data_IF_392161998123
#
_entry.id   IF_392161998123
#
_cell.length_a   1.000
_cell.length_b   1.000
_cell.length_c   1.000
_cell.angle_alpha   90.00
_cell.angle_beta   90.00
_cell.angle_gamma   90.00
#
_symmetry.space_group_name_H-M   'P 1'
#
loop_
_entity.id
_entity.type
_entity.pdbx_description
1 polymer ?
#
# COMPACT_ATOMS: atom_id res chain seq x y z
N UNK A 1 -66.78 -37.60 12.63
CA UNK A 1 -65.43 -37.90 12.34
C UNK A 1 -64.37 -37.18 11.63
N UNK A 2 -64.59 -35.82 12.13
CA UNK A 2 -63.35 -34.95 11.31
C UNK A 2 -62.75 -34.12 12.39
N UNK A 3 -62.97 -34.03 13.82
CA UNK A 3 -61.56 -33.43 14.78
C UNK A 3 -61.01 -34.09 15.46
N UNK A 4 -61.14 -35.39 15.52
CA UNK A 4 -59.88 -36.64 15.79
C UNK A 4 -58.86 -36.87 14.79
N UNK A 5 -59.31 -36.89 13.91
CA UNK A 5 -57.69 -36.66 12.80
C UNK A 5 -57.39 -35.34 12.13
N UNK A 6 -57.69 -34.92 12.60
CA UNK A 6 -57.04 -33.04 12.57
C UNK A 6 -56.05 -33.68 13.61
N UNK A 7 -56.53 -33.36 14.41
CA UNK A 7 -55.19 -33.37 15.85
C UNK A 7 -54.36 -34.68 15.71
N UNK A 8 -54.89 -35.81 15.17
CA UNK A 8 -53.49 -37.14 14.94
C UNK A 8 -53.07 -36.38 14.02
N UNK A 9 -53.19 -35.71 12.83
CA UNK A 9 -52.54 -35.15 11.71
C UNK A 9 -51.16 -34.33 12.34
N UNK A 10 -51.92 -33.36 12.73
CA UNK A 10 -50.84 -32.11 13.65
C UNK A 10 -50.23 -32.72 14.75
N UNK A 11 -50.54 -33.83 15.17
CA UNK A 11 -49.24 -34.74 16.53
C UNK A 11 -48.42 -35.26 15.43
N UNK A 12 -49.01 -35.81 14.00
CA UNK A 12 -47.80 -36.21 13.39
C UNK A 12 -46.69 -35.40 12.80
N UNK A 13 -47.67 -34.31 12.64
CA UNK A 13 -46.39 -33.45 11.61
C UNK A 13 -45.54 -33.06 12.74
N UNK A 14 -45.53 -32.74 14.01
CA UNK A 14 -45.27 -32.01 15.11
C UNK A 14 -43.94 -33.30 15.33
N UNK A 15 -44.47 -34.77 15.41
CA UNK A 15 -43.08 -35.72 15.28
C UNK A 15 -42.18 -36.09 14.34
N UNK A 16 -42.21 -35.17 12.87
CA UNK A 16 -41.52 -34.97 12.18
C UNK A 16 -40.86 -34.13 11.75
N UNK A 17 -40.93 -32.74 13.02
CA UNK A 17 -40.12 -31.67 13.12
C UNK A 17 -39.07 -31.97 14.31
N UNK A 18 -39.03 -32.93 14.98
CA UNK A 18 -38.03 -33.38 16.15
C UNK A 18 -36.79 -34.38 15.06
N UNK A 19 -35.66 -32.97 15.04
CA UNK A 19 -34.63 -33.36 15.18
C UNK A 19 -34.21 -33.90 15.60
N UNK A 20 -33.52 -35.56 15.35
CA UNK A 20 -32.99 -36.29 16.67
C UNK A 20 -31.81 -35.13 17.27
N UNK A 21 -32.08 -35.07 18.70
CA UNK A 21 -30.99 -34.24 18.95
C UNK A 21 -29.90 -35.07 19.48
N UNK A 22 -29.15 -34.42 18.00
CA UNK A 22 -27.45 -35.17 18.29
C UNK A 22 -26.78 -34.45 19.59
N UNK A 23 -27.08 -35.68 20.21
CA UNK A 23 -26.11 -35.70 21.53
C UNK A 23 -25.08 -34.53 21.28
N UNK A 24 -25.13 -33.52 22.25
CA UNK A 24 -24.27 -32.28 22.28
C UNK A 24 -22.70 -32.95 22.54
N UNK A 25 -21.42 -32.74 21.57
CA UNK A 25 -20.14 -33.03 22.15
C UNK A 25 -19.91 -33.16 23.26
N UNK A 26 -19.27 -34.43 23.41
CA UNK A 26 -18.54 -33.98 25.35
C UNK A 26 -17.20 -33.63 25.13
N UNK A 27 -16.82 -32.83 26.09
CA UNK A 27 -15.41 -32.68 26.51
C UNK A 27 -14.73 -34.10 26.16
N UNK A 28 -15.08 -35.39 26.79
CA UNK A 28 -13.80 -36.53 26.56
C UNK A 28 -14.12 -36.76 24.94
N UNK A 29 -14.85 -36.76 24.38
CA UNK A 29 -14.96 -37.38 22.88
C UNK A 29 -14.25 -35.98 21.99
N UNK A 30 -14.15 -34.40 22.27
CA UNK A 30 -13.58 -33.67 21.80
C UNK A 30 -12.45 -33.96 22.29
N UNK A 31 -11.79 -34.28 22.94
CA UNK A 31 -10.40 -34.37 23.30
C UNK A 31 -9.76 -35.15 22.73
N UNK A 32 -10.52 -36.96 22.78
CA UNK A 32 -9.96 -37.82 22.13
C UNK A 32 -10.13 -37.83 20.91
N UNK A 33 -11.23 -37.22 20.34
CA UNK A 33 -10.97 -36.89 18.69
C UNK A 33 -10.11 -36.12 18.21
N UNK A 34 -10.33 -34.93 18.32
CA UNK A 34 -9.53 -34.01 17.99
C UNK A 34 -7.49 -34.11 18.19
N UNK A 35 -7.44 -35.01 19.38
CA UNK A 35 -6.37 -35.93 19.49
C UNK A 35 -5.74 -36.80 18.16
N UNK A 36 -6.94 -37.03 17.95
CA UNK A 36 -6.77 -38.46 17.28
C UNK A 36 -6.49 -37.64 15.80
N UNK A 37 -7.03 -36.51 15.35
CA UNK A 37 -7.00 -36.05 13.86
C UNK A 37 -5.91 -35.28 14.07
N UNK A 38 -5.13 -34.83 15.00
CA UNK A 38 -4.03 -34.09 15.23
C UNK A 38 -3.46 -34.62 14.85
N UNK A 39 -2.80 -36.49 15.50
CA UNK A 39 -2.12 -37.42 15.17
C UNK A 39 -2.24 -38.06 14.01
N UNK A 40 -3.04 -37.93 13.40
CA UNK A 40 -3.01 -37.80 11.97
C UNK A 40 -3.12 -37.27 10.78
N UNK A 41 -2.65 -36.00 11.30
CA UNK A 41 -2.76 -34.62 10.56
C UNK A 41 -3.66 -34.53 9.32
N UNK A 42 -4.86 -35.00 9.61
CA UNK A 42 -6.56 -34.21 9.23
C UNK A 42 -6.43 -33.21 10.06
N UNK A 43 -6.12 -31.58 9.02
CA UNK A 43 -6.23 -30.27 9.99
C UNK A 43 -7.17 -29.68 9.57
N UNK A 44 -7.87 -30.42 8.39
CA UNK A 44 -9.23 -30.04 7.75
C UNK A 44 -10.45 -30.23 9.04
N UNK A 45 -10.42 -31.31 9.06
CA UNK A 45 -11.43 -32.47 10.34
C UNK A 45 -11.28 -31.83 11.45
N UNK A 46 -9.53 -31.59 12.25
CA UNK A 46 -9.49 -30.88 13.26
C UNK A 46 -10.10 -29.32 13.22
N UNK A 47 -9.71 -28.86 12.35
CA UNK A 47 -10.83 -27.69 12.10
C UNK A 47 -11.87 -26.82 12.17
N UNK A 48 -12.98 -28.16 11.59
CA UNK A 48 -14.50 -28.66 11.56
C UNK A 48 -14.85 -28.85 12.95
N UNK A 49 -14.16 -30.00 13.52
CA UNK A 49 -14.51 -30.37 15.06
C UNK A 49 -14.22 -29.16 15.85
N UNK A 50 -13.12 -28.75 15.67
CA UNK A 50 -13.12 -27.49 16.87
C UNK A 50 -13.97 -26.44 16.59
N UNK A 51 -14.30 -25.82 15.12
CA UNK A 51 -15.14 -24.85 15.33
C UNK A 51 -16.69 -24.86 15.89
N UNK A 52 -17.08 -26.68 15.31
CA UNK A 52 -18.35 -27.12 16.03
C UNK A 52 -18.30 -27.08 17.32
N UNK A 53 -16.90 -27.74 18.28
CA UNK A 53 -17.19 -27.98 20.01
C UNK A 53 -16.95 -26.34 20.05
N UNK A 54 -16.44 -25.60 19.63
CA UNK A 54 -16.38 -23.97 20.24
C UNK A 54 -17.57 -23.50 19.93
N UNK A 55 -18.53 -23.73 19.40
CA UNK A 55 -20.26 -23.14 18.93
C UNK A 55 -20.80 -23.64 20.19
N UNK A 56 -20.89 -24.75 20.67
CA UNK A 56 -21.41 -26.13 22.01
C UNK A 56 -20.96 -25.46 23.08
N UNK A 57 -19.57 -24.37 22.62
CA UNK A 57 -19.05 -23.80 24.63
C UNK A 57 -18.25 -25.17 25.08
N UNK A 58 -17.53 -25.74 23.98
CA UNK A 58 -16.29 -26.71 24.60
C UNK A 58 -14.70 -26.09 23.89
N UNK A 59 -14.51 -25.27 24.59
CA UNK A 59 -13.27 -24.42 24.34
C UNK A 59 -11.73 -24.74 25.28
N UNK A 60 -10.86 -25.80 25.66
CA UNK A 60 -9.96 -26.11 26.57
C UNK A 60 -8.54 -25.60 25.84
N UNK A 61 -7.53 -26.01 26.43
CA UNK A 61 -6.18 -25.67 26.36
C UNK A 61 -5.83 -26.22 24.91
N UNK A 62 -5.66 -27.57 25.37
CA UNK A 62 -5.10 -28.16 24.23
C UNK A 62 -5.86 -28.16 22.89
N UNK A 63 -7.18 -27.81 22.62
CA UNK A 63 -7.99 -27.93 21.64
C UNK A 63 -7.40 -26.71 20.96
N UNK A 64 -6.88 -25.42 21.75
CA UNK A 64 -7.06 -24.14 21.05
C UNK A 64 -5.33 -24.36 20.60
N UNK A 65 -4.67 -25.18 21.53
CA UNK A 65 -3.66 -25.81 20.26
C UNK A 65 -3.22 -26.53 19.27
N UNK A 66 -3.86 -27.52 19.37
CA UNK A 66 -4.26 -28.10 17.80
C UNK A 66 -4.91 -27.61 17.14
N UNK A 67 -5.80 -26.50 17.40
CA UNK A 67 -6.70 -25.84 16.47
C UNK A 67 -5.35 -24.54 15.70
N UNK A 68 -4.65 -23.98 16.70
CA UNK A 68 -3.78 -23.23 16.20
C UNK A 68 -2.36 -23.41 15.26
N UNK A 69 -2.42 -25.26 15.66
CA UNK A 69 -1.44 -25.59 14.87
C UNK A 69 -2.18 -26.12 13.52
N UNK A 70 -3.36 -26.49 13.50
CA UNK A 70 -3.55 -26.80 11.98
C UNK A 70 -4.35 -26.07 11.42
N UNK A 71 -4.53 -24.46 11.77
CA UNK A 71 -4.99 -23.41 11.09
C UNK A 71 -3.23 -22.94 10.27
N UNK A 72 -2.07 -23.05 11.57
CA UNK A 72 -1.09 -22.43 10.42
C UNK A 72 -0.41 -24.07 9.61
N UNK A 73 -0.98 -24.75 9.66
CA UNK A 73 -0.26 -26.52 8.71
C UNK A 73 -1.28 -25.82 7.11
N UNK A 74 -2.66 -25.51 7.63
CA UNK A 74 -3.14 -25.02 6.27
C UNK A 74 -2.66 -23.88 6.12
N UNK A 75 -2.15 -22.97 6.30
CA UNK A 75 -1.50 -21.57 5.80
C UNK A 75 -2.65 -20.52 6.13
N UNK A 76 -3.40 -20.49 7.35
CA UNK A 76 -4.38 -19.67 7.55
C UNK A 76 -3.82 -18.76 8.47
N UNK A 77 -2.16 -17.99 8.46
CA UNK A 77 -1.33 -17.57 9.23
C UNK A 77 -2.34 -16.32 10.40
N UNK A 78 -3.64 -15.71 10.53
CA UNK A 78 -3.97 -14.87 11.67
C UNK A 78 -4.95 -15.88 12.25
N UNK A 79 -5.23 -16.71 11.69
CA UNK A 79 -6.12 -17.95 12.65
C UNK A 79 -5.60 -18.69 13.48
N UNK A 80 -4.69 -18.76 12.98
CA UNK A 80 -3.28 -19.71 13.90
C UNK A 80 -2.66 -18.69 14.87
N UNK A 81 -2.60 -17.66 14.78
CA UNK A 81 -1.74 -16.55 15.16
C UNK A 81 -3.01 -16.06 16.91
N UNK A 82 -4.31 -16.21 16.30
CA UNK A 82 -5.35 -16.37 17.03
C UNK A 82 -5.71 -17.25 18.65
N UNK A 83 -5.23 -18.30 17.94
CA UNK A 83 -5.43 -19.44 18.90
C UNK A 83 -4.29 -20.08 19.67
N UNK A 84 -3.31 -19.95 18.72
CA UNK A 84 -1.86 -19.58 19.54
C UNK A 84 -1.51 -18.41 20.60
N UNK A 85 -1.93 -17.53 20.42
CA UNK A 85 -1.86 -16.69 21.08
C UNK A 85 -3.03 -16.72 23.12
N UNK A 86 -3.85 -17.27 22.15
CA UNK A 86 -4.88 -17.43 23.41
C UNK A 86 -4.08 -18.87 24.27
N UNK A 87 -3.31 -19.35 23.66
CA UNK A 87 -2.46 -20.64 24.51
C UNK A 87 -1.99 -20.36 24.69
N UNK A 88 -1.03 -19.49 24.40
CA UNK A 88 0.29 -18.81 24.98
C UNK A 88 0.02 -18.21 26.03
N UNK A 89 -1.27 -17.58 26.72
CA UNK A 89 -1.63 -16.92 27.71
C UNK A 89 -2.06 -17.72 28.86
N UNK A 90 -2.78 -18.90 28.58
CA UNK A 90 -2.81 -19.74 29.05
C UNK A 90 -1.64 -20.03 29.75
N UNK A 91 -0.15 -20.93 28.90
CA UNK A 91 0.83 -21.45 29.56
C UNK A 91 1.59 -20.68 28.65
N UNK A 92 2.26 -20.22 29.13
CA UNK A 92 3.46 -19.36 28.58
C UNK A 92 5.19 -19.52 28.93
N UNK A 93 4.68 -21.13 29.10
CA UNK A 93 6.01 -22.26 28.71
C UNK A 93 6.16 -22.85 28.31
N UNK A 94 4.78 -23.56 27.21
CA UNK A 94 4.97 -24.47 25.80
C UNK A 94 5.81 -24.11 24.75
N UNK A 95 6.58 -24.37 25.42
CA UNK A 95 7.79 -24.19 23.78
C UNK A 95 7.30 -25.11 22.55
N UNK A 96 6.01 -25.68 22.56
CA UNK A 96 5.87 -25.82 20.97
C UNK A 96 4.66 -24.66 20.79
N UNK A 97 3.80 -24.46 21.84
CA UNK A 97 3.20 -23.18 21.47
C UNK A 97 3.81 -21.62 21.40
N UNK A 98 4.96 -21.45 21.29
CA UNK A 98 5.59 -20.36 21.44
C UNK A 98 6.25 -20.42 20.12
N UNK A 99 7.23 -21.78 19.93
CA UNK A 99 7.56 -21.77 17.93
C UNK A 99 6.64 -21.62 16.81
N UNK A 100 5.41 -22.12 17.25
CA UNK A 100 4.76 -22.45 16.21
C UNK A 100 4.08 -20.63 16.49
N UNK A 101 3.95 -20.02 17.15
CA UNK A 101 3.57 -18.69 17.79
C UNK A 101 4.18 -17.64 16.85
N UNK A 102 5.20 -18.12 17.32
CA UNK A 102 7.06 -17.23 16.13
C UNK A 102 6.75 -17.14 14.99
N UNK A 103 6.61 -18.59 14.39
CA UNK A 103 6.55 -18.49 12.77
C UNK A 103 5.22 -17.93 12.41
N UNK A 104 3.84 -18.72 13.31
CA UNK A 104 3.33 -17.55 12.57
C UNK A 104 2.37 -16.18 12.68
N UNK A 105 3.63 -15.62 13.43
CA UNK A 105 3.92 -14.20 12.79
C UNK A 105 4.68 -14.11 12.03
N UNK A 106 5.68 -14.67 11.69
CA UNK A 106 7.01 -14.18 11.02
C UNK A 106 6.33 -14.73 9.14
N UNK A 107 5.38 -15.67 9.14
CA UNK A 107 4.53 -16.17 7.72
C UNK A 107 3.33 -15.27 7.32
N UNK A 108 2.73 -14.94 8.35
CA UNK A 108 1.77 -13.86 8.30
C UNK A 108 2.02 -12.40 7.97
N UNK A 109 2.94 -12.51 7.53
CA UNK A 109 3.70 -10.79 7.57
C UNK A 109 3.87 -9.74 8.89
N UNK A 110 3.99 -10.43 9.72
CA UNK A 110 4.03 -9.35 11.03
C UNK A 110 5.28 -9.80 11.67
N UNK A 111 6.30 -9.43 10.85
CA UNK A 111 7.67 -9.37 11.40
C UNK A 111 8.11 -8.42 12.66
N UNK A 112 7.53 -7.53 12.60
CA UNK A 112 7.69 -6.74 13.86
C UNK A 112 7.40 -7.68 15.04
N UNK A 113 6.04 -8.25 15.07
CA UNK A 113 5.52 -8.98 15.86
C UNK A 113 6.32 -10.33 16.27
N UNK A 114 7.16 -10.91 15.34
CA UNK A 114 7.78 -12.10 15.65
C UNK A 114 9.28 -11.47 16.40
N UNK A 115 9.48 -10.82 15.92
CA UNK A 115 11.29 -9.76 16.47
C UNK A 115 10.58 -9.25 18.16
N UNK A 116 9.94 -8.94 18.26
CA UNK A 116 8.78 -8.56 19.68
C UNK A 116 8.95 -9.98 20.75
N UNK A 117 7.88 -11.01 20.09
CA UNK A 117 7.72 -12.24 21.24
C UNK A 117 9.48 -12.71 20.84
N UNK A 118 10.23 -12.72 20.22
CA UNK A 118 11.21 -13.58 20.06
C UNK A 118 11.99 -13.11 21.62
N UNK A 119 11.66 -11.67 22.24
CA UNK A 119 12.23 -11.51 23.19
C UNK A 119 11.44 -12.53 24.41
N UNK A 120 10.26 -13.09 24.54
CA UNK A 120 9.62 -13.43 25.62
C UNK A 120 9.55 -15.29 25.47
N UNK A 121 9.97 -15.72 23.88
CA UNK A 121 10.24 -16.80 24.46
C UNK A 121 11.01 -17.55 25.28
N UNK A 122 11.09 -19.40 25.21
CA UNK A 122 12.26 -19.69 26.06
C UNK A 122 13.68 -19.59 25.72
N UNK A 123 14.69 -19.33 26.43
CA UNK A 123 16.10 -19.32 26.26
C UNK A 123 16.25 -20.43 25.07
N UNK A 124 15.97 -21.71 25.36
CA UNK A 124 16.16 -22.78 24.48
C UNK A 124 15.95 -22.73 22.69
N UNK A 125 14.50 -22.17 22.40
CA UNK A 125 13.87 -22.01 21.53
C UNK A 125 15.03 -20.46 20.75
N UNK A 126 15.18 -19.34 21.96
CA UNK A 126 16.06 -18.63 21.11
C UNK A 126 17.39 -18.83 20.39
N UNK A 127 18.20 -20.11 21.41
CA UNK A 127 18.95 -20.40 20.58
C UNK A 127 18.99 -21.67 19.92
N UNK A 128 17.82 -21.96 19.56
CA UNK A 128 17.15 -22.74 18.00
C UNK A 128 17.22 -21.79 16.94
N UNK A 129 16.38 -20.43 17.28
CA UNK A 129 15.90 -19.87 16.39
C UNK A 129 17.24 -18.80 15.73
N UNK A 130 17.65 -18.33 16.72
CA UNK A 130 19.13 -17.54 16.71
C UNK A 130 19.10 -16.38 15.53
N UNK A 131 17.84 -15.39 16.15
CA UNK A 131 17.28 -14.47 15.60
C UNK A 131 18.60 -13.39 15.14
N UNK A 132 19.28 -13.54 13.70
CA UNK A 132 19.95 -12.44 13.00
C UNK A 132 19.02 -10.83 12.87
N UNK A 133 19.52 -10.03 12.98
CA UNK A 133 19.23 -8.62 12.89
C UNK A 133 20.49 -7.65 12.06
N UNK A 134 20.86 -7.91 10.79
CA UNK A 134 21.90 -7.41 10.31
C UNK A 134 21.45 -5.99 10.09
N UNK A 135 22.27 -5.20 9.86
CA UNK A 135 22.45 -3.59 9.77
C UNK A 135 21.79 -3.18 8.29
N UNK A 136 21.65 -4.46 7.23
CA UNK A 136 21.03 -4.14 6.68
C UNK A 136 20.20 -5.41 5.88
N UNK A 137 18.90 -5.41 6.10
CA UNK A 137 18.10 -6.84 5.85
C UNK A 137 17.29 -6.65 4.52
N UNK A 138 17.51 -5.70 3.53
CA UNK A 138 17.05 -5.65 2.02
C UNK A 138 17.42 -4.80 1.63
N UNK A 139 17.93 -4.92 0.56
CA UNK A 139 18.36 -3.94 -0.85
C UNK A 139 16.87 -4.24 -2.01
N UNK A 140 16.59 -2.55 -2.19
CA UNK A 140 15.39 -2.47 -3.24
C UNK A 140 16.11 -1.67 -4.23
N UNK A 141 16.13 -2.05 -6.00
CA UNK A 141 16.13 -1.42 -7.08
C UNK A 141 15.04 -1.40 -7.73
N UNK A 142 14.23 -0.48 -8.42
CA UNK A 142 13.29 0.14 -8.95
C UNK A 142 13.39 1.17 -10.20
N UNK A 143 12.99 0.66 -11.52
CA UNK A 143 12.76 1.89 -12.34
C UNK A 143 10.69 1.94 -12.43
N UNK A 144 10.53 3.22 -12.82
CA UNK A 144 9.08 3.77 -12.82
C UNK A 144 9.55 4.30 -14.48
N UNK A 145 8.49 3.60 -15.51
CA UNK A 145 9.09 4.51 -16.80
C UNK A 145 7.63 4.85 -16.83
N UNK A 146 7.33 6.12 -17.50
CA UNK A 146 6.12 6.45 -17.95
C UNK A 146 6.19 7.02 -19.15
N UNK A 147 5.11 7.23 -19.82
CA UNK A 147 4.93 7.09 -21.27
C UNK A 147 3.20 8.04 -21.30
N UNK A 148 3.46 9.33 -21.85
CA UNK A 148 2.21 9.76 -22.80
C UNK A 148 2.10 9.43 -23.87
N UNK A 149 0.69 8.07 -24.01
CA UNK A 149 0.10 7.78 -25.37
C UNK A 149 -0.65 8.41 -26.58
N UNK A 150 -1.07 9.60 -25.91
CA UNK A 150 -1.23 10.60 -26.44
C UNK A 150 -0.29 11.96 -26.80
N UNK A 151 1.04 11.61 -26.72
CA UNK A 151 1.92 12.63 -27.01
C UNK A 151 1.96 13.07 -28.47
N UNK A 152 1.84 12.24 -29.34
CA UNK A 152 2.52 12.57 -31.01
C UNK A 152 0.65 13.29 -31.34
N UNK A 153 -0.22 12.82 -30.84
CA UNK A 153 -1.56 13.84 -31.29
C UNK A 153 -1.30 15.31 -30.96
N UNK A 154 -1.17 15.61 -29.76
CA UNK A 154 -0.76 16.41 -28.60
C UNK A 154 0.10 17.60 -29.62
N UNK A 155 1.39 16.84 -30.07
CA UNK A 155 2.28 17.76 -31.07
C UNK A 155 1.36 17.79 -32.31
N UNK A 156 0.81 17.35 -33.14
CA UNK A 156 -0.21 18.07 -34.35
C UNK A 156 -1.41 19.17 -34.51
N UNK A 157 -2.44 18.06 -32.89
CA UNK A 157 -3.98 19.51 -33.21
C UNK A 157 -3.44 20.25 -32.37
N UNK A 158 -4.46 20.84 -32.61
CA UNK A 158 -4.74 22.73 -32.56
C UNK A 158 -5.99 22.87 -32.16
N UNK A 159 -6.81 22.02 -32.39
CA UNK A 159 -7.91 21.98 -32.50
C UNK A 159 -9.17 22.77 -31.68
N UNK A 160 -8.37 23.40 -30.89
CA UNK A 160 -9.09 24.01 -29.54
C UNK A 160 -8.44 25.22 -29.03
N UNK A 161 -7.03 25.40 -29.10
CA UNK A 161 -5.59 26.40 -29.27
C UNK A 161 -6.49 27.42 -29.97
N UNK A 162 -6.57 28.83 -29.37
CA UNK A 162 -6.64 29.78 -29.52
C UNK A 162 -4.81 30.40 -29.85
N UNK A 163 -4.95 31.77 -30.27
CA UNK A 163 -3.46 32.61 -30.32
C UNK A 163 -2.98 33.38 -29.34
N UNK A 164 -1.97 32.21 -28.88
CA UNK A 164 -1.08 32.44 -27.55
C UNK A 164 -1.58 31.63 -26.10
N UNK A 165 -2.08 30.54 -26.90
CA UNK A 165 -2.38 29.39 -25.67
C UNK A 165 -0.96 28.89 -25.59
N UNK A 166 -0.79 28.72 -24.90
CA UNK A 166 0.28 27.49 -24.17
C UNK A 166 0.04 26.51 -23.33
N UNK A 167 0.93 25.33 -23.92
CA UNK A 167 0.47 24.12 -23.06
C UNK A 167 1.97 23.51 -22.95
N UNK A 168 1.60 22.81 -21.46
CA UNK A 168 3.01 21.93 -21.35
C UNK A 168 2.67 20.39 -21.40
N UNK A 169 3.46 19.78 -21.94
CA UNK A 169 3.02 18.26 -21.59
C UNK A 169 4.42 17.21 -21.88
N UNK A 170 4.58 16.29 -21.23
CA UNK A 170 5.67 15.56 -21.06
C UNK A 170 5.84 14.26 -22.26
N UNK A 171 6.64 13.56 -23.07
CA UNK A 171 6.62 12.49 -23.95
C UNK A 171 6.45 11.02 -22.93
N UNK A 172 7.87 11.53 -22.19
CA UNK A 172 8.28 10.05 -20.89
C UNK A 172 9.17 10.44 -20.33
N UNK A 173 9.27 9.83 -19.23
CA UNK A 173 10.25 9.92 -18.28
C UNK A 173 10.74 8.74 -17.28
N UNK A 174 11.47 8.89 -16.85
CA UNK A 174 12.13 7.70 -16.01
C UNK A 174 12.80 8.28 -14.35
N UNK A 175 11.74 7.26 -13.40
CA UNK A 175 12.06 7.32 -11.93
C UNK A 175 12.86 5.98 -11.59
N UNK A 176 14.37 6.48 -11.47
CA UNK A 176 15.27 5.41 -10.87
C UNK A 176 14.91 5.46 -9.15
N UNK A 177 15.16 4.29 -9.04
CA UNK A 177 14.96 3.99 -6.74
C UNK A 177 16.27 3.31 -6.64
N UNK A 178 16.72 3.47 -5.05
CA UNK A 178 17.79 2.33 -4.65
C UNK A 178 17.36 2.77 -2.93
N UNK A 179 16.62 1.84 -2.74
CA UNK A 179 16.56 1.65 -1.54
C UNK A 179 16.84 0.79 -0.44
N UNK A 180 16.76 0.95 1.25
CA UNK A 180 17.62 -0.09 1.75
C UNK A 180 16.54 -0.15 3.28
N UNK A 181 16.50 -1.36 4.31
CA UNK A 181 15.92 -1.53 5.11
C UNK A 181 16.51 -2.12 6.07
N UNK A 182 16.41 -1.37 7.83
CA UNK A 182 16.90 -1.46 8.53
C UNK A 182 16.44 -1.39 9.46
N UNK A 183 16.94 -2.85 10.07
CA UNK A 183 16.34 -3.67 11.73
C UNK A 183 16.77 -2.51 12.85
N UNK A 184 16.79 -1.30 13.40
CA UNK A 184 17.49 -0.58 14.12
C UNK A 184 17.26 -0.91 15.68
N UNK A 185 15.58 -2.12 15.75
CA UNK A 185 15.63 -2.77 16.65
C UNK A 185 14.90 -4.26 16.63
N UNK A 186 14.47 -4.48 17.51
CA UNK A 186 13.51 -5.79 17.83
C UNK A 186 11.90 -4.86 16.98
N UNK A 187 11.68 -3.58 17.76
CA UNK A 187 10.53 -2.86 17.75
C UNK A 187 10.64 -1.77 16.55
N UNK A 188 11.76 -1.64 16.05
CA UNK A 188 11.83 0.15 15.13
C UNK A 188 12.93 -0.82 13.54
N UNK A 189 11.89 -0.39 12.95
CA UNK A 189 12.31 -0.70 11.34
C UNK A 189 12.45 0.26 10.83
N UNK A 190 13.27 1.24 10.14
CA UNK A 190 13.84 2.09 9.21
C UNK A 190 14.05 1.91 7.80
N UNK A 191 13.87 2.45 7.12
CA UNK A 191 14.00 2.24 5.61
C UNK A 191 14.26 3.52 4.79
N UNK A 192 15.10 3.82 3.96
CA UNK A 192 15.15 5.05 3.35
C UNK A 192 15.38 4.34 1.60
N UNK A 193 14.95 5.22 1.03
CA UNK A 193 15.40 5.46 -0.45
C UNK A 193 15.40 6.70 -0.91
N UNK A 194 16.32 6.72 -2.16
CA UNK A 194 16.68 7.85 -2.57
C UNK A 194 16.22 7.47 -4.49
N UNK A 195 15.94 8.32 -5.12
CA UNK A 195 15.24 8.39 -6.52
C UNK A 195 15.53 9.32 -7.28
N UNK A 196 15.80 9.34 -8.96
CA UNK A 196 16.22 10.66 -9.09
C UNK A 196 15.35 10.22 -10.47
N UNK A 197 14.79 11.22 -10.89
CA UNK A 197 14.06 11.57 -12.33
C UNK A 197 15.01 12.76 -13.04
N UNK A 198 15.19 11.80 -13.93
CA UNK A 198 15.28 13.34 -14.98
C UNK A 198 14.14 13.37 -16.29
N UNK A 199 13.99 14.55 -16.51
CA UNK A 199 12.48 14.91 -17.25
C UNK A 199 13.15 15.29 -18.02
N UNK A 200 11.85 15.78 -19.31
CA UNK A 200 12.01 16.66 -20.14
C UNK A 200 10.18 16.97 -20.93
N UNK A 201 10.40 18.44 -20.52
CA UNK A 201 9.07 18.75 -20.80
C UNK A 201 8.89 19.59 -22.10
N UNK A 202 8.05 19.44 -22.89
CA UNK A 202 7.61 20.40 -24.12
C UNK A 202 6.46 21.25 -23.83
N UNK A 203 6.92 22.78 -23.92
CA UNK A 203 6.25 23.77 -24.02
C UNK A 203 5.41 23.63 -25.41
N UNK A 204 4.51 23.55 -25.99
CA UNK A 204 3.61 24.30 -27.00
C UNK A 204 3.37 25.36 -27.71
N UNK A 205 3.26 26.43 -27.87
CA UNK A 205 2.52 27.73 -28.41
C UNK A 205 1.74 27.76 -29.84
N UNK A 206 1.15 28.36 -29.80
CA UNK A 206 0.44 28.54 -30.94
C UNK A 206 0.59 30.35 -31.13
N UNK A 207 1.28 29.99 -32.05
CA UNK A 207 1.79 31.21 -32.53
C UNK A 207 1.33 31.61 -34.29
N UNK A 208 0.09 32.59 -34.57
CA UNK A 208 -0.99 32.91 -36.14
C UNK A 208 -0.94 31.93 -36.22
N UNK A 209 -1.04 30.58 -35.74
CA UNK A 209 -1.76 29.77 -36.07
C UNK A 209 -0.90 28.32 -36.23
N UNK A 210 0.41 28.62 -36.22
CA UNK A 210 1.18 28.11 -36.60
C UNK A 210 1.43 27.07 -34.92
N UNK A 211 2.17 25.96 -34.73
CA UNK A 211 2.45 25.35 -33.45
C UNK A 211 3.93 25.33 -33.16
N UNK A 212 4.43 25.48 -32.27
CA UNK A 212 6.10 25.94 -31.69
C UNK A 212 5.97 24.70 -30.81
N UNK A 213 6.92 24.28 -30.68
CA UNK A 213 7.26 23.13 -30.08
C UNK A 213 8.72 23.53 -29.30
N UNK A 214 9.05 24.14 -27.89
CA UNK A 214 10.31 24.23 -27.08
C UNK A 214 10.67 22.69 -26.12
N UNK A 215 11.66 22.40 -25.90
CA UNK A 215 11.82 21.00 -25.34
C UNK A 215 12.95 22.39 -24.28
N UNK A 216 12.63 21.75 -22.35
CA UNK A 216 13.06 21.97 -21.12
C UNK A 216 13.18 20.66 -20.60
N UNK A 217 14.36 20.80 -19.82
CA UNK A 217 15.00 19.41 -19.29
C UNK A 217 15.04 19.49 -17.52
N UNK A 218 14.94 19.02 -17.14
CA UNK A 218 15.04 18.83 -15.59
C UNK A 218 15.56 17.55 -14.94
N UNK A 219 15.61 17.84 -13.70
CA UNK A 219 16.15 16.14 -13.21
C UNK A 219 15.33 17.12 -11.18
N UNK A 220 14.83 16.12 -11.00
CA UNK A 220 14.96 15.74 -9.66
C UNK A 220 15.34 14.24 -9.08
N UNK A 221 15.74 14.83 -7.48
CA UNK A 221 15.87 14.17 -6.41
C UNK A 221 15.07 14.23 -5.29
N UNK A 222 15.14 13.08 -5.29
CA UNK A 222 13.63 12.33 -3.76
C UNK A 222 14.43 11.59 -2.90
N UNK A 223 14.68 12.14 -1.50
CA UNK A 223 15.38 11.08 -0.49
C UNK A 223 13.59 10.91 0.31
N UNK A 224 13.57 9.15 0.18
CA UNK A 224 12.14 8.98 1.09
C UNK A 224 12.98 8.29 2.64
N UNK A 225 12.28 8.97 3.50
CA UNK A 225 12.41 7.85 4.88
C UNK A 225 11.69 7.86 5.64
N UNK A 226 11.42 6.51 6.21
CA UNK A 226 10.23 6.26 7.14
C UNK A 226 10.90 5.06 8.43
N UNK A 227 10.32 5.57 9.57
CA UNK A 227 10.49 4.64 10.84
C UNK A 227 9.12 4.28 10.93
N UNK A 228 9.07 2.34 10.99
CA UNK A 228 7.78 1.99 11.80
C UNK A 228 8.70 1.65 12.89
N UNK A 229 7.65 1.89 14.34
CA UNK A 229 7.41 1.31 15.41
C UNK A 229 6.68 0.52 15.98
N UNK A 230 6.75 -0.75 16.65
CA UNK A 230 6.05 -1.90 16.62
C UNK A 230 5.91 -1.36 18.14
N UNK A 231 4.24 -0.88 18.26
CA UNK A 231 3.67 -0.87 19.82
C UNK A 231 3.44 -1.72 20.36
N UNK A 232 3.73 -3.22 20.21
CA UNK A 232 2.88 -4.59 20.45
C UNK A 232 1.55 -4.99 20.52
N UNK A 233 1.22 -5.53 20.32
CA UNK A 233 -0.69 -5.77 20.48
C UNK A 233 -0.55 -5.99 18.67
N UNK A 234 0.05 -5.90 18.07
CA UNK A 234 -0.21 -5.52 16.28
C UNK A 234 -0.44 -4.23 16.10
N UNK A 235 -0.25 -3.69 16.60
CA UNK A 235 -0.46 -1.88 16.43
C UNK A 235 1.05 -0.99 16.32
N UNK A 236 1.17 -0.17 15.27
CA UNK A 236 2.10 0.33 14.21
C UNK A 236 1.95 1.44 14.14
N UNK A 237 3.04 2.52 14.96
CA UNK A 237 3.96 3.86 14.59
C UNK A 237 4.50 3.97 13.60
N UNK A 238 3.94 4.77 12.06
CA UNK A 238 5.03 5.25 11.05
C UNK A 238 5.17 6.60 11.01
N UNK A 239 6.49 6.51 10.85
CA UNK A 239 6.55 8.46 10.86
C UNK A 239 7.37 8.44 9.79
N UNK A 240 7.39 9.44 8.71
CA UNK A 240 7.79 9.32 7.40
C UNK A 240 8.03 10.83 7.06
N UNK A 241 8.89 11.12 6.22
CA UNK A 241 9.35 11.83 5.93
C UNK A 241 9.99 11.84 4.00
N UNK A 242 9.65 12.95 2.64
CA UNK A 242 10.45 13.21 1.57
C UNK A 242 10.80 14.21 1.28
N UNK A 243 11.40 14.16 0.95
CA UNK A 243 12.07 15.48 0.50
C UNK A 243 12.50 15.23 -1.31
N UNK A 244 11.96 16.53 -1.73
CA UNK A 244 11.71 16.60 -3.51
C UNK A 244 13.17 17.89 -3.70
N UNK A 245 14.10 17.59 -4.57
CA UNK A 245 14.72 19.30 -4.94
C UNK A 245 15.30 18.41 -6.30
N UNK A 246 15.38 19.90 -7.06
CA UNK A 246 16.17 19.60 -8.65
C UNK A 246 15.65 20.66 -8.93
N UNK A 247 16.11 20.98 -10.13
CA UNK A 247 16.96 21.71 -11.52
C UNK A 247 16.06 21.63 -12.40
N UNK A 248 15.50 22.82 -13.03
CA UNK A 248 14.74 22.84 -14.27
C UNK A 248 15.42 23.90 -15.10
N UNK A 249 15.27 23.89 -16.72
CA UNK A 249 15.09 25.04 -17.51
C UNK A 249 14.44 26.05 -17.44
N UNK A 250 15.15 27.07 -17.35
CA UNK A 250 13.96 28.50 -17.05
C UNK A 250 12.67 28.83 -18.22
N UNK A 251 11.86 28.81 -17.84
CA UNK A 251 10.03 28.74 -18.99
C UNK A 251 10.63 30.38 -19.13
N UNK A 252 11.11 31.21 -18.52
CA UNK A 252 11.03 32.44 -18.56
C UNK A 252 12.06 33.49 -19.12
N UNK A 253 12.96 32.66 -20.06
CA UNK A 253 14.25 33.39 -20.48
C UNK A 253 13.67 34.67 -21.66
N UNK A 254 12.83 34.98 -22.20
CA UNK A 254 12.27 36.12 -22.67
C UNK A 254 11.93 37.29 -21.71
N UNK A 255 11.59 37.40 -20.70
CA UNK A 255 11.53 38.24 -19.17
C UNK A 255 12.22 38.75 -19.12
N UNK A 256 13.11 39.69 -19.80
CA UNK A 256 14.03 40.81 -19.60
C UNK A 256 14.28 41.82 -18.47
N UNK A 257 14.77 41.38 -17.94
CA UNK A 257 14.96 42.79 -16.45
C UNK A 257 15.97 43.70 -16.77
N UNK A 258 15.44 44.41 -17.67
CA UNK A 258 16.02 45.88 -18.41
C UNK A 258 17.19 46.42 -16.92
N UNK A 259 18.02 46.24 -16.46
CA UNK A 259 18.81 46.79 -15.20
C UNK A 259 19.94 48.31 -16.31
N UNK A 260 20.28 48.94 -15.29
CA UNK A 260 20.88 50.37 -16.59
C UNK A 260 21.98 49.96 -15.41
N UNK A 261 23.13 49.73 -16.20
CA UNK A 261 24.40 49.99 -16.23
C UNK A 261 24.66 51.41 -16.02
N UNK A 262 25.65 51.62 -15.14
CA UNK A 262 26.77 53.15 -14.78
C UNK A 262 27.09 53.29 -15.79
N UNK A 263 27.58 52.85 -17.09
CA UNK A 263 28.19 53.66 -18.32
C UNK A 263 26.71 53.73 -19.55
N UNK A 264 25.66 53.50 -19.40
CA UNK A 264 24.19 53.49 -20.24
C UNK A 264 24.08 52.34 -20.99
N UNK A 265 24.53 51.35 -20.84
CA UNK A 265 24.38 49.97 -21.32
C UNK A 265 22.67 48.97 -20.52
N UNK A 266 22.48 48.20 -21.04
CA UNK A 266 21.41 47.40 -20.19
C UNK A 266 22.17 46.26 -20.41
N UNK A 267 22.53 45.66 -18.58
CA UNK A 267 22.88 44.13 -18.41
C UNK A 267 21.31 43.47 -17.70
N UNK A 268 21.15 42.30 -18.56
CA UNK A 268 20.18 41.72 -18.48
C UNK A 268 21.29 40.11 -17.97
N UNK A 269 20.45 39.64 -16.69
CA UNK A 269 20.67 38.57 -15.96
C UNK A 269 20.18 37.83 -15.87
N UNK A 270 19.69 36.41 -16.60
CA UNK A 270 18.79 35.78 -16.14
C UNK A 270 18.94 34.46 -16.02
N UNK A 271 18.85 33.84 -14.70
CA UNK A 271 19.50 32.63 -14.59
C UNK A 271 18.43 31.38 -15.32
N UNK A 272 19.58 30.90 -16.06
CA UNK A 272 18.95 29.78 -17.07
C UNK A 272 18.18 28.52 -16.56
N UNK A 273 18.28 28.22 -15.51
CA UNK A 273 17.82 27.49 -14.34
C UNK A 273 17.04 28.01 -13.11
N UNK A 274 16.14 27.14 -12.73
CA UNK A 274 14.89 27.32 -11.98
C UNK A 274 15.36 26.29 -10.61
N UNK A 275 15.15 26.68 -9.39
CA UNK A 275 15.63 25.44 -8.31
C UNK A 275 14.14 25.50 -7.55
N UNK A 276 14.38 24.67 -7.17
CA UNK A 276 13.37 24.46 -5.57
C UNK A 276 13.24 23.22 -5.19
N UNK A 277 12.49 23.60 -3.94
CA UNK A 277 12.31 22.26 -2.61
C UNK A 277 11.10 22.21 -2.59
N UNK A 278 10.70 21.04 -2.32
CA UNK A 278 9.24 20.32 -1.60
C UNK A 278 9.61 19.11 -0.31
N UNK A 279 8.89 19.12 0.33
CA UNK A 279 9.05 18.53 1.51
C UNK A 279 7.31 18.12 1.57
N UNK A 280 7.64 16.43 2.32
CA UNK A 280 6.59 15.90 2.92
C UNK A 280 6.68 15.30 4.09
N UNK A 281 6.01 15.42 5.24
CA UNK A 281 6.23 15.39 6.03
C UNK A 281 4.55 14.33 6.75
N UNK A 282 4.73 13.38 7.65
CA UNK A 282 3.50 12.49 7.96
C UNK A 282 3.77 11.40 8.97
N UNK A 283 2.49 10.94 9.24
CA UNK A 283 2.47 9.80 10.46
C UNK A 283 1.24 9.02 9.96
N UNK A 284 1.59 7.37 10.09
CA UNK A 284 -0.06 6.46 10.13
C UNK A 284 0.01 5.80 11.63
N UNK A 285 -1.04 5.64 12.18
CA UNK A 285 -1.35 4.34 13.14
C UNK A 285 -2.34 3.59 12.00
N UNK A 286 -1.23 2.38 12.65
CA UNK A 286 -1.89 1.02 11.81
C UNK A 286 -2.12 -0.02 12.95
N UNK A 287 -3.53 -0.38 12.61
CA UNK A 287 -4.14 -1.77 13.47
C UNK A 287 -4.53 -2.64 13.25
N UNK A 288 -3.40 -4.12 13.21
CA UNK A 288 -3.96 -5.06 12.37
C UNK A 288 -4.88 -6.15 13.45
N UNK A 289 -5.78 -6.47 13.50
CA UNK A 289 -6.33 -7.54 13.88
C UNK A 289 -6.34 -9.30 13.45
N UNK A 290 -7.24 -10.37 13.41
CA UNK A 290 -7.21 -11.13 12.68
C UNK A 290 -8.14 -11.29 10.66
N UNK A 291 -8.41 -9.70 11.33
CA UNK A 291 -10.02 -9.88 10.03
C UNK A 291 -9.60 -8.90 8.96
N UNK A 292 -9.22 -8.00 9.72
CA UNK A 292 -9.20 -6.51 9.61
C UNK A 292 -7.54 -5.95 10.02
N UNK A 293 -7.28 -5.15 8.93
CA UNK A 293 -6.13 -4.33 9.19
C UNK A 293 -6.59 -2.68 8.89
N UNK A 294 -6.43 -1.67 9.68
CA UNK A 294 -6.97 -0.36 9.85
C UNK A 294 -5.88 0.25 9.85
N UNK A 295 -5.78 1.73 8.97
CA UNK A 295 -4.43 2.86 9.13
C UNK A 295 -5.17 3.79 8.98
N UNK A 296 -4.78 5.02 9.83
CA UNK A 296 -5.42 6.05 9.75
C UNK A 296 -3.60 7.09 9.32
N UNK A 297 -3.42 7.83 8.55
CA UNK A 297 -2.75 8.31 8.01
C UNK A 297 -2.91 9.95 8.09
N UNK A 298 -2.25 11.03 8.34
CA UNK A 298 -1.79 12.36 8.25
C UNK A 298 -0.59 13.15 7.54
N UNK A 299 -0.57 13.69 6.87
CA UNK A 299 0.21 13.98 6.24
C UNK A 299 0.31 15.91 5.63
N UNK A 300 1.38 16.68 6.41
CA UNK A 300 1.99 17.89 5.70
C UNK A 300 2.56 18.51 4.28
N UNK A 301 2.87 18.91 3.70
CA UNK A 301 3.48 19.28 2.10
C UNK A 301 3.64 20.68 1.93
N UNK A 302 4.85 21.06 0.83
CA UNK A 302 4.68 22.17 0.38
C UNK A 302 4.94 21.79 -1.19
N UNK A 303 4.09 20.79 -1.60
CA UNK A 303 4.11 19.98 -3.07
C UNK A 303 3.57 21.63 -4.21
N UNK A 304 5.09 21.64 -5.06
CA UNK A 304 4.54 22.64 -6.43
C UNK A 304 4.31 24.04 -5.32
N UNK A 305 5.03 23.95 -4.34
CA UNK A 305 5.02 25.72 -3.50
C UNK A 305 3.34 25.84 -2.92
N UNK A 306 2.71 24.98 -2.64
CA UNK A 306 1.37 24.76 -2.11
C UNK A 306 1.09 24.37 -0.95
N UNK A 307 0.98 24.56 -0.06
CA UNK A 307 0.89 24.31 1.25
C UNK A 307 -0.42 23.30 1.24
N UNK A 308 -0.61 21.97 1.72
CA UNK A 308 -0.95 21.02 1.90
C UNK A 308 -1.34 20.36 3.00
N UNK A 309 -2.41 19.23 3.06
CA UNK A 309 -2.33 19.25 4.37
C UNK A 309 -3.56 17.67 3.87
N UNK A 310 -3.30 16.30 4.18
CA UNK A 310 -3.49 15.43 3.70
C UNK A 310 -4.42 14.42 4.75
N UNK A 311 -5.56 13.82 5.08
CA UNK A 311 -5.38 12.98 6.03
C UNK A 311 -6.45 11.75 5.31
N UNK A 312 -6.07 10.91 5.90
CA UNK A 312 -6.44 9.09 4.91
C UNK A 312 -7.44 8.33 5.97
N UNK A 313 -7.90 7.07 5.56
CA UNK A 313 -8.32 5.86 6.04
C UNK A 313 -8.12 4.80 5.06
N UNK A 314 -7.50 3.60 5.64
CA UNK A 314 -7.01 2.53 4.79
C UNK A 314 -7.73 0.79 5.69
N UNK A 315 -8.34 0.47 4.71
CA UNK A 315 -8.90 -0.84 5.69
C UNK A 315 -8.42 -1.94 4.70
N UNK A 316 -7.98 -3.20 4.67
CA UNK A 316 -7.72 -4.50 4.18
C UNK A 316 -8.78 -5.29 5.32
N UNK A 317 -9.07 -6.19 4.72
CA UNK A 317 -10.04 -7.43 4.97
C UNK A 317 -9.19 -8.67 5.19
N UNK A 318 -8.82 -9.44 5.55
CA UNK A 318 -8.73 -10.71 5.61
C UNK A 318 -9.88 -12.13 6.23
N UNK A 319 -10.24 -12.39 4.98
CA UNK A 319 -11.44 -13.66 5.11
C UNK A 319 -11.83 -14.50 5.03
N UNK A 320 -11.67 -15.54 6.38
CA UNK A 320 -11.49 -16.40 7.48
C UNK A 320 -10.02 -16.49 7.91
N UNK A 321 -9.72 -15.63 7.98
CA UNK A 321 -8.08 -14.63 8.54
C UNK A 321 -7.11 -15.35 7.78
N UNK A 322 -7.51 -15.58 6.06
CA UNK A 322 -6.16 -15.72 5.45
C UNK A 322 -5.77 -14.95 4.59
N UNK A 323 -4.67 -14.38 4.45
CA UNK A 323 -3.70 -13.46 3.50
C UNK A 323 -4.43 -13.70 1.99
N UNK A 324 -5.28 -14.91 1.53
CA UNK A 324 -4.75 -15.45 -0.23
C UNK A 324 -5.42 -14.53 -0.74
N UNK A 325 -6.13 -13.65 -0.14
CA UNK A 325 -7.71 -13.27 -1.17
C UNK A 325 -7.55 -12.04 0.63
N UNK A 326 -6.92 -10.66 -0.01
CA UNK A 326 -6.84 -9.44 0.68
C UNK A 326 -7.51 -8.39 -0.08
N UNK A 327 -9.13 -8.27 -0.21
CA UNK A 327 -9.95 -7.14 -0.83
C UNK A 327 -9.07 -5.77 0.52
N UNK A 328 -8.83 -4.24 -0.21
CA UNK A 328 -8.86 -3.31 0.63
C UNK A 328 -9.34 -2.23 -0.15
N UNK A 329 -9.62 -1.14 0.53
CA UNK A 329 -10.06 0.14 0.06
C UNK A 329 -9.77 1.36 1.02
N UNK A 330 -9.70 2.60 0.63
CA UNK A 330 -9.00 3.88 1.18
C UNK A 330 -9.67 4.88 0.76
N UNK A 331 -9.91 5.79 1.76
CA UNK A 331 -10.50 7.14 1.52
C UNK A 331 -9.18 8.17 2.21
N UNK A 332 -9.08 9.20 0.97
CA UNK A 332 -7.83 10.44 1.69
C UNK A 332 -8.51 11.75 1.25
N UNK A 333 -8.78 12.33 2.47
CA UNK A 333 -8.69 13.94 2.17
C UNK A 333 -7.70 14.80 1.74
N UNK A 334 -7.74 15.75 0.69
CA UNK A 334 -6.58 16.43 0.33
C UNK A 334 -7.08 17.82 0.42
N UNK A 335 -6.21 19.14 1.42
CA UNK A 335 -7.06 19.86 1.19
C UNK A 335 -5.83 20.94 0.55
N UNK A 336 -5.59 21.61 -0.49
CA UNK A 336 -4.49 22.01 -0.82
C UNK A 336 -4.93 23.90 -1.07
N UNK A 337 -4.77 24.57 0.10
CA UNK A 337 -4.91 26.02 0.20
C UNK A 337 -6.76 25.70 0.41
N UNK A 338 -7.11 26.87 -0.29
CA UNK A 338 -9.02 26.72 -0.68
C UNK A 338 -9.62 25.51 -1.35
N UNK A 339 -9.15 25.10 -1.70
CA UNK A 339 -9.17 23.48 -2.37
C UNK A 339 -8.84 22.41 -1.96
N UNK A 340 -10.14 21.61 -2.08
CA UNK A 340 -9.98 20.67 -1.17
C UNK A 340 -11.19 19.47 -2.29
N UNK A 341 -10.43 18.31 -2.11
CA UNK A 341 -10.92 16.93 -2.96
C UNK A 341 -10.47 15.40 -2.41
N UNK A 342 -11.52 14.43 -2.48
CA UNK A 342 -11.32 13.06 -2.01
C UNK A 342 -10.98 12.27 -2.85
N UNK A 343 -10.29 11.08 -2.85
CA UNK A 343 -9.67 10.17 -3.26
C UNK A 343 -9.57 8.97 -2.98
N UNK A 344 -10.36 8.27 -4.02
CA UNK A 344 -10.95 7.00 -3.46
C UNK A 344 -10.04 6.11 -4.11
N UNK A 345 -9.35 4.96 -3.21
CA UNK A 345 -8.57 3.74 -3.51
C UNK A 345 -9.47 2.42 -3.32
N UNK A 346 -9.84 1.35 -4.75
CA UNK A 346 -9.87 0.26 -3.87
C UNK A 346 -9.00 -1.00 -4.96
N UNK A 347 -9.60 -2.03 -4.07
CA UNK A 347 -8.35 -3.08 -5.10
C UNK A 347 -8.30 -4.40 -4.38
N UNK A 348 -7.51 -5.18 -4.78
CA UNK A 348 -7.79 -7.21 -4.50
C UNK A 348 -6.57 -7.34 -4.85
N UNK A 349 -5.79 -7.91 -3.23
CA UNK A 349 -4.44 -9.08 -3.60
C UNK A 349 -4.91 -10.29 -3.47
N UNK A 350 -3.98 -11.15 -4.14
CA UNK A 350 -4.18 -12.38 -4.39
C UNK A 350 -2.77 -12.88 -4.08
N UNK A 351 -2.37 -13.64 -2.77
CA UNK A 351 -1.25 -13.99 -2.20
C UNK A 351 -1.49 -15.77 -2.06
N UNK A 352 0.01 -16.21 -3.24
CA UNK A 352 0.50 -17.27 -2.69
C UNK A 352 1.66 -17.26 -2.12
N UNK A 353 2.53 -18.56 -1.62
CA UNK A 353 3.27 -19.00 -1.23
C UNK A 353 4.94 -18.38 -2.93
N UNK A 354 4.39 -18.24 -3.69
CA UNK A 354 5.37 -17.63 -4.45
C UNK A 354 5.21 -16.04 -5.13
N UNK A 355 3.73 -15.85 -5.47
CA UNK A 355 3.61 -14.76 -5.83
C UNK A 355 2.23 -14.13 -5.37
N UNK A 356 2.54 -12.66 -5.47
CA UNK A 356 1.48 -11.65 -5.26
C UNK A 356 0.70 -10.97 -6.24
N UNK A 357 -0.27 -10.92 -6.27
CA UNK A 357 -1.16 -10.18 -7.42
C UNK A 357 -2.00 -9.17 -7.10
N UNK A 358 -1.69 -7.87 -7.55
CA UNK A 358 -2.42 -6.67 -6.84
C UNK A 358 -3.17 -6.10 -7.98
N UNK A 359 -4.49 -6.16 -8.00
CA UNK A 359 -5.10 -5.02 -8.95
C UNK A 359 -5.87 -3.80 -8.10
N UNK A 360 -5.63 -2.59 -8.45
CA UNK A 360 -6.33 -1.55 -7.56
C UNK A 360 -7.07 -0.18 -8.96
N UNK A 361 -7.72 0.52 -8.43
CA UNK A 361 -8.26 1.28 -8.83
C UNK A 361 -8.23 2.91 -8.18
N UNK A 362 -7.73 3.77 -8.37
CA UNK A 362 -7.66 4.96 -7.70
C UNK A 362 -9.13 6.72 -8.64
N UNK A 363 -9.93 6.84 -7.84
CA UNK A 363 -10.67 7.73 -8.81
C UNK A 363 -10.27 9.35 -7.31
N UNK A 364 -10.22 10.32 -8.25
CA UNK A 364 -10.54 11.80 -7.68
C UNK A 364 -9.21 12.47 -8.13
N UNK A 365 -9.24 13.62 -7.90
CA UNK A 365 -8.33 14.91 -8.23
C UNK A 365 -6.81 14.28 -7.80
N UNK A 366 -6.16 13.89 -8.33
CA UNK A 366 -4.65 13.28 -7.76
C UNK A 366 -3.19 14.25 -8.40
N UNK A 367 -3.89 15.14 -7.98
CA UNK A 367 -2.92 16.51 -8.48
C UNK A 367 -2.16 16.52 -6.71
N UNK A 368 -0.83 16.77 -7.18
CA UNK A 368 -0.11 16.64 -5.53
C UNK A 368 -0.32 16.15 -4.58
N UNK A 369 -0.75 14.80 -5.19
CA UNK A 369 -1.06 13.61 -4.02
C UNK A 369 0.10 12.87 -3.01
N UNK A 370 -0.20 12.91 -2.30
CA UNK A 370 0.62 11.80 -1.35
C UNK A 370 0.21 10.47 -1.13
N UNK A 371 0.43 9.32 -2.06
CA UNK A 371 0.32 8.04 -1.61
C UNK A 371 1.22 7.34 -0.98
N UNK A 372 0.32 6.33 -0.11
CA UNK A 372 1.33 4.79 0.12
C UNK A 372 1.97 5.77 1.41
N UNK A 373 1.95 6.63 2.25
CA UNK A 373 2.45 7.10 3.68
C UNK A 373 3.97 7.73 2.94
N UNK A 374 3.96 8.68 2.21
CA UNK A 374 4.87 9.60 1.40
C UNK A 374 5.65 8.63 0.67
N UNK A 375 5.58 7.44 0.22
CA UNK A 375 6.12 6.88 -0.35
C UNK A 375 6.13 6.91 -2.03
N UNK A 376 4.92 7.40 -2.36
CA UNK A 376 5.06 8.17 -3.92
C UNK A 376 4.21 9.02 -3.90
N UNK A 377 4.76 10.12 -4.44
CA UNK A 377 4.28 11.27 -4.44
C UNK A 377 3.78 11.57 -6.01
N UNK A 378 2.89 12.47 -6.03
CA UNK A 378 2.47 13.27 -7.70
C UNK A 378 2.82 14.12 -7.31
N UNK A 379 3.83 14.42 -7.50
CA UNK A 379 4.28 16.21 -7.80
C UNK A 379 4.19 16.75 -9.14
N UNK A 380 3.12 16.73 -9.32
CA UNK A 380 3.06 16.93 -11.05
C UNK A 380 2.16 18.04 -11.49
N UNK A 381 2.02 19.04 -12.08
CA UNK A 381 0.69 20.03 -12.60
C UNK A 381 -0.54 19.16 -13.17
N UNK A 382 -0.25 18.68 -13.79
CA UNK A 382 -1.41 17.93 -14.35
C UNK A 382 -2.29 16.93 -13.29
N UNK A 383 -3.34 17.21 -14.00
CA UNK A 383 -4.36 16.01 -12.50
C UNK A 383 -4.83 14.77 -13.25
N UNK A 384 -4.20 13.67 -12.69
CA UNK A 384 -4.80 12.34 -12.62
C UNK A 384 -6.31 11.87 -12.22
N UNK A 385 -7.23 12.32 -13.04
CA UNK A 385 -8.53 12.26 -12.54
C UNK A 385 -9.12 10.63 -12.38
N UNK A 386 -7.77 9.48 -12.85
CA UNK A 386 -8.44 7.85 -12.26
C UNK A 386 -7.11 7.32 -12.60
N UNK A 387 -6.54 6.59 -11.63
CA UNK A 387 -5.52 5.25 -12.22
C UNK A 387 -6.39 3.96 -11.97
N UNK A 388 -5.47 3.13 -13.00
CA UNK A 388 -6.01 1.66 -12.54
C UNK A 388 -4.73 1.08 -12.90
N UNK A 389 -4.37 -0.18 -11.96
CA UNK A 389 -3.10 -1.10 -11.94
C UNK A 389 -2.90 -1.87 -11.65
N UNK A 390 -2.14 -2.82 -12.02
CA UNK A 390 -2.00 -4.72 -12.12
C UNK A 390 -0.67 -4.27 -11.51
N UNK A 391 -0.06 -4.81 -10.14
CA UNK A 391 1.41 -5.33 -9.73
C UNK A 391 1.44 -6.95 -9.74
N UNK A 392 2.29 -7.12 -9.84
CA UNK A 392 3.01 -8.76 -9.68
C UNK A 392 4.42 -8.74 -9.02
N UNK A 393 4.33 -9.66 -8.19
CA UNK A 393 5.38 -9.71 -7.32
C UNK A 393 5.55 -11.72 -7.52
N UNK A 394 7.13 -11.84 -7.43
CA UNK A 394 7.16 -13.08 -7.40
C UNK A 394 8.70 -13.74 -6.19
N UNK A 395 8.25 -14.25 -5.44
CA UNK A 395 8.79 -14.81 -4.23
C UNK A 395 9.86 -15.40 -4.69
N UNK A 396 11.21 -15.28 -4.60
CA UNK A 396 12.17 -16.55 -4.12
C UNK A 396 12.75 -16.42 -2.68
N UNK A 397 13.66 -17.45 -2.50
CA UNK A 397 14.47 -17.94 -1.30
C UNK A 397 15.13 -16.28 -0.43
N UNK A 398 15.79 -15.34 -1.72
CA UNK A 398 17.10 -14.47 -1.53
C UNK A 398 16.41 -12.72 -1.91
N UNK A 399 15.02 -13.07 -2.51
CA UNK A 399 14.63 -11.97 -3.78
C UNK A 399 13.13 -11.68 -4.23
N UNK A 400 12.66 -10.47 -3.92
CA UNK A 400 11.16 -10.43 -4.70
C UNK A 400 11.00 -9.71 -5.73
N UNK A 401 10.72 -10.06 -7.01
CA UNK A 401 10.78 -9.36 -8.34
C UNK A 401 9.46 -8.87 -8.67
N UNK A 402 9.36 -7.29 -8.78
CA UNK A 402 8.34 -6.74 -8.81
C UNK A 402 8.02 -6.40 -10.22
N UNK A 403 6.99 -6.40 -10.74
CA UNK A 403 6.48 -6.23 -12.41
C UNK A 403 5.04 -5.27 -11.91
N UNK A 404 4.91 -4.16 -12.34
CA UNK A 404 3.72 -3.13 -12.47
C UNK A 404 3.49 -2.64 -14.16
N UNK A 405 1.89 -2.80 -14.30
CA UNK A 405 1.19 -1.51 -15.04
C UNK A 405 0.60 -0.62 -14.60
N UNK A 406 0.20 0.15 -14.65
CA UNK A 406 -0.83 1.28 -14.70
C UNK A 406 -1.28 2.17 -16.04
N UNK A 407 -2.69 2.18 -16.08
CA UNK A 407 -3.16 3.32 -17.04
C UNK A 407 -3.98 4.93 -16.27
N UNK A 408 -3.27 5.48 -16.27
CA UNK A 408 -4.42 6.69 -15.80
C UNK A 408 -4.90 7.91 -17.03
N UNK A 409 -5.41 8.34 -16.50
CA UNK A 409 -6.59 9.19 -17.51
C UNK A 409 -6.16 10.93 -17.02
N UNK A 410 -5.45 11.69 -17.35
CA UNK A 410 -4.57 12.86 -16.96
C UNK A 410 -5.38 13.96 -18.12
N UNK A 411 -5.85 14.68 -17.07
CA UNK A 411 -5.96 16.62 -17.37
C UNK A 411 -4.89 17.55 -16.86
N UNK A 412 -4.37 18.67 -17.94
CA UNK A 412 -4.45 20.12 -17.71
C UNK A 412 -5.15 20.83 -18.45
N UNK A 413 -4.23 21.89 -18.04
CA UNK A 413 -4.74 23.55 -18.55
C UNK A 413 -3.65 23.82 -19.46
N UNK A 414 -4.40 24.67 -20.35
CA UNK A 414 -3.93 25.47 -20.82
C UNK A 414 -3.29 26.86 -19.90
N UNK A 415 -2.22 27.79 -20.87
CA UNK A 415 -1.54 28.64 -20.14
C UNK A 415 -1.50 29.84 -21.11
N UNK A 416 -2.04 31.24 -20.68
CA UNK A 416 -1.61 32.21 -21.69
C UNK A 416 -0.24 33.11 -21.80
N UNK A 417 0.15 33.93 -22.29
CA UNK A 417 0.99 34.19 -22.72
C UNK A 417 1.47 34.86 -21.46
N UNK A 418 1.41 35.60 -20.69
CA UNK A 418 1.71 35.85 -19.05
C UNK A 418 2.08 34.53 -18.07
N UNK A 419 1.72 33.55 -18.88
CA UNK A 419 2.09 32.12 -17.92
C UNK A 419 0.56 32.09 -16.96
N UNK A 420 -0.52 32.19 -17.57
CA UNK A 420 -1.79 32.44 -16.37
C UNK A 420 -2.40 31.41 -16.72
N UNK A 421 -2.71 30.34 -15.38
CA UNK A 421 -3.75 28.63 -15.85
C UNK A 421 -5.05 29.49 -16.30
N UNK A 422 -5.29 29.28 -17.43
CA UNK A 422 -6.97 29.30 -18.19
C UNK A 422 -7.71 28.39 -17.70
N UNK A 423 -8.59 28.62 -17.65
CA UNK A 423 -10.29 27.45 -17.85
C UNK A 423 -10.51 26.25 -18.79
N UNK A 424 -9.42 26.80 -19.81
CA UNK A 424 -9.35 25.55 -20.61
C UNK A 424 -8.77 24.33 -20.44
N UNK A 425 -9.37 23.14 -20.68
CA UNK A 425 -8.46 22.25 -20.20
C UNK A 425 -8.14 21.03 -21.65
N UNK A 426 -7.45 20.72 -21.53
CA UNK A 426 -7.06 19.11 -22.69
C UNK A 426 -6.58 17.54 -21.78
N UNK A 427 -7.01 16.98 -22.73
CA UNK A 427 -6.79 15.64 -21.46
C UNK A 427 -6.16 14.94 -22.33
N UNK A 428 -5.15 13.75 -21.89
CA UNK A 428 -4.53 12.75 -22.60
C UNK A 428 -4.57 11.84 -21.41
N UNK A 429 -3.96 10.11 -21.95
CA UNK A 429 -3.87 8.69 -21.32
C UNK A 429 -2.17 9.03 -20.77
N UNK A 430 -2.21 8.24 -19.77
CA UNK A 430 -0.55 8.05 -19.44
C UNK A 430 -0.71 6.29 -19.08
N UNK A 431 0.86 5.87 -19.65
CA UNK A 431 1.38 4.57 -18.65
C UNK A 431 2.07 4.85 -18.10
N UNK A 432 2.09 3.91 -17.08
CA UNK A 432 3.27 3.47 -15.97
C UNK A 432 3.96 2.09 -16.25
N UNK A 433 5.04 1.70 -16.41
CA UNK A 433 5.37 0.59 -16.11
C UNK A 433 6.57 0.65 -14.87
N UNK A 434 6.17 -0.23 -14.32
CA UNK A 434 7.68 -0.23 -13.13
C UNK A 434 8.26 -1.65 -13.15
N UNK A 435 9.56 -2.05 -12.63
CA UNK A 435 10.81 -3.31 -12.31
C UNK A 435 11.45 -2.89 -11.31
N UNK A 436 11.05 -4.02 -10.58
CA UNK A 436 12.12 -3.89 -9.30
C UNK A 436 12.09 -4.87 -8.75
N UNK A 437 13.00 -5.11 -8.08
CA UNK A 437 13.63 -6.15 -7.38
C UNK A 437 14.45 -5.89 -6.12
N UNK A 438 14.05 -6.55 -5.03
CA UNK A 438 14.26 -6.81 -3.56
C UNK A 438 15.13 -7.91 -3.14
N UNK A 439 15.99 -7.88 -2.81
CA UNK A 439 17.50 -8.91 -2.60
C UNK A 439 16.81 -8.82 -0.67
N UNK A 440 17.14 -10.23 0.00
CA UNK A 440 16.20 -9.69 1.34
C UNK A 440 18.21 -10.78 1.22
N UNK A 441 18.69 -10.50 2.64
CA UNK A 441 19.61 -10.74 3.75
C UNK A 441 19.80 -11.92 4.43
#
# INVERSE_FOLDING_TARGET
MGKQSLLTLILCIVVTTANAQKAPLSFKQVDSTSYALYLKQDWKSLIKLGEKSRAEGIDFYYLKVRMGIAYYKEGKMLRAIKFLEAANKIDSYDVVVQEYLYWAYRFGGLALESRLFYTKISKSLQDKIKLDLPFVTAIDFSVLATNNLDYNKLLETAETSELGDIRYFTENYQLFSLGMSHPLSKKVNFYQRISVLPTASFQQENVSGELVNKAYKGTETRYYANVTVALGNRLYLDTYFNILFGNYDNLNIDNELSGRDPRGGTTTSTSPTVRYSNFVFGGALTKASYYVRNTVNVSVSNLNGYNQFQGGYTLSLYPLGSTLLVPFGAIQYQNENSNSNLVYTGGLTLNTEKMSITGYGNIGDIRNFIANNGAIIYNQTETALSEYGLTLQFYTKSAIVKIGYSFMEMEDNYSNQNQEITSKIFNFNQQNIIAGIIWKF
#
